data_IF_352736333661
#
_entry.id   IF_352736333661
#
_cell.length_a   1.000
_cell.length_b   1.000
_cell.length_c   1.000
_cell.angle_alpha   90.00
_cell.angle_beta   90.00
_cell.angle_gamma   90.00
#
_symmetry.space_group_name_H-M   'P 1'
#
loop_
_entity.id
_entity.type
_entity.pdbx_description
1 polymer ?
#
# COMPACT_ATOMS: atom_id res chain seq x y z
N UNK A 1 37.42 30.23 -26.47
CA UNK A 1 37.04 29.83 -27.78
C UNK A 1 37.86 30.21 -28.99
N UNK A 2 38.91 30.35 -29.55
CA UNK A 2 39.27 30.69 -30.80
C UNK A 2 40.63 29.18 -32.12
N UNK A 3 39.89 29.69 -32.73
CA UNK A 3 39.39 28.39 -34.19
C UNK A 3 41.23 28.35 -34.44
N UNK A 4 41.45 26.89 -33.95
CA UNK A 4 42.49 25.94 -34.96
C UNK A 4 42.02 25.66 -36.11
N UNK A 5 42.11 26.54 -36.88
CA UNK A 5 41.85 25.93 -38.69
C UNK A 5 42.70 27.30 -39.69
N UNK A 6 44.09 27.53 -39.53
CA UNK A 6 44.45 28.24 -40.06
C UNK A 6 46.37 27.96 -40.01
N UNK A 7 46.25 26.76 -40.50
CA UNK A 7 48.05 26.36 -40.98
C UNK A 7 47.88 27.76 -42.10
N UNK A 8 48.47 28.61 -42.02
CA UNK A 8 48.25 30.02 -43.13
C UNK A 8 48.39 29.67 -44.63
N UNK A 9 47.18 29.75 -45.43
CA UNK A 9 47.54 29.63 -46.72
C UNK A 9 48.74 30.40 -47.33
N UNK A 10 49.30 31.91 -46.38
CA UNK A 10 50.45 32.48 -46.51
C UNK A 10 51.98 31.83 -46.60
N UNK A 11 51.48 30.48 -45.59
CA UNK A 11 52.97 29.82 -45.59
C UNK A 11 53.38 28.93 -46.51
N UNK A 12 51.71 28.26 -47.07
CA UNK A 12 52.05 27.50 -47.84
C UNK A 12 52.42 28.11 -49.09
N UNK A 13 52.01 29.36 -49.48
CA UNK A 13 52.72 30.13 -50.61
C UNK A 13 54.00 30.71 -50.77
N UNK A 14 54.21 30.52 -49.15
CA UNK A 14 56.14 30.89 -49.23
C UNK A 14 56.61 29.73 -49.57
N UNK A 15 56.44 29.05 -48.88
CA UNK A 15 56.98 27.42 -49.38
C UNK A 15 56.91 27.29 -51.16
N UNK A 16 55.76 27.29 -51.40
CA UNK A 16 55.90 27.31 -52.79
C UNK A 16 56.27 28.51 -53.66
N UNK A 17 56.55 29.46 -54.00
CA UNK A 17 57.41 30.60 -53.85
C UNK A 17 59.08 30.63 -54.06
N UNK A 18 59.33 30.00 -52.68
CA UNK A 18 60.93 29.34 -52.62
C UNK A 18 60.94 28.16 -53.23
N UNK A 19 60.25 27.58 -53.29
CA UNK A 19 60.19 26.06 -54.06
C UNK A 19 60.62 26.63 -55.64
N UNK A 20 59.64 27.26 -56.20
CA UNK A 20 59.67 27.73 -57.61
C UNK A 20 60.61 28.49 -58.21
N UNK A 21 60.97 29.77 -57.16
CA UNK A 21 62.65 30.19 -57.48
C UNK A 21 63.87 29.17 -57.03
N UNK A 22 64.29 28.22 -56.51
CA UNK A 22 65.16 27.34 -56.62
C UNK A 22 64.65 26.16 -57.69
N UNK A 23 63.74 26.11 -58.12
CA UNK A 23 63.27 25.32 -59.57
C UNK A 23 63.43 26.43 -60.96
N UNK A 24 63.76 27.21 -60.66
CA UNK A 24 63.81 28.42 -61.33
C UNK A 24 65.56 28.42 -61.90
N UNK A 25 66.13 28.42 -60.64
CA UNK A 25 67.65 28.73 -60.47
C UNK A 25 68.22 27.34 -61.28
N UNK A 26 67.74 26.34 -60.45
CA UNK A 26 68.04 24.79 -60.78
C UNK A 26 68.12 24.51 -62.40
N UNK A 27 67.34 24.82 -63.11
CA UNK A 27 66.69 24.74 -64.13
C UNK A 27 68.07 24.91 -65.01
N UNK A 28 68.76 26.42 -64.82
CA UNK A 28 69.80 27.42 -65.47
C UNK A 28 70.97 26.47 -65.25
N UNK A 29 71.01 25.18 -64.32
CA UNK A 29 72.42 24.62 -63.76
C UNK A 29 72.29 23.43 -63.60
N UNK A 30 72.35 22.42 -64.64
CA UNK A 30 71.60 20.73 -64.36
C UNK A 30 71.74 20.27 -63.33
N UNK A 31 73.65 20.40 -63.34
CA UNK A 31 74.15 19.60 -62.11
C UNK A 31 73.51 19.64 -60.76
N UNK A 32 72.60 21.25 -60.58
CA UNK A 32 72.22 21.51 -59.30
C UNK A 32 70.66 21.25 -59.09
N UNK A 33 70.17 21.14 -60.12
CA UNK A 33 69.08 20.27 -60.37
C UNK A 33 68.82 18.77 -59.64
N UNK A 34 69.58 18.44 -60.13
CA UNK A 34 69.82 16.76 -59.74
C UNK A 34 70.14 16.63 -58.12
N UNK A 35 71.28 17.38 -57.45
CA UNK A 35 71.40 17.34 -56.16
C UNK A 35 70.20 18.27 -55.05
N UNK A 36 69.70 19.05 -55.60
CA UNK A 36 68.24 19.42 -54.80
C UNK A 36 66.81 18.70 -55.09
N UNK A 37 67.04 17.97 -56.04
CA UNK A 37 66.08 16.85 -55.93
C UNK A 37 66.11 15.81 -55.30
N UNK A 38 67.50 15.56 -55.00
CA UNK A 38 67.99 14.31 -54.07
C UNK A 38 67.86 14.91 -52.29
N UNK A 39 68.49 16.25 -52.64
CA UNK A 39 68.32 16.76 -51.22
C UNK A 39 66.69 16.78 -50.85
N UNK A 40 65.50 17.39 -51.77
CA UNK A 40 64.26 17.07 -51.73
C UNK A 40 63.79 15.70 -50.99
N UNK A 41 64.01 14.51 -51.88
CA UNK A 41 63.65 13.51 -51.98
C UNK A 41 63.88 12.71 -50.45
N UNK A 42 65.14 13.25 -49.62
CA UNK A 42 65.55 12.74 -48.59
C UNK A 42 64.75 13.53 -47.41
N UNK A 43 64.38 14.83 -47.69
CA UNK A 43 63.51 15.53 -46.69
C UNK A 43 62.31 15.02 -46.49
N UNK A 44 62.22 14.51 -48.08
CA UNK A 44 60.66 14.24 -48.11
C UNK A 44 60.49 12.81 -47.01
N UNK A 45 61.49 12.02 -47.47
CA UNK A 45 61.80 10.63 -46.41
C UNK A 45 61.43 10.96 -45.25
N UNK A 46 62.35 11.75 -44.33
CA UNK A 46 62.71 12.41 -43.07
C UNK A 46 61.15 12.44 -42.67
N UNK A 47 60.87 14.02 -43.20
CA UNK A 47 59.15 14.49 -43.10
C UNK A 47 58.39 13.07 -43.13
N UNK A 48 58.19 12.35 -43.64
CA UNK A 48 57.23 11.21 -43.74
C UNK A 48 57.20 10.21 -42.77
N UNK A 49 59.03 9.83 -42.22
CA UNK A 49 58.87 9.52 -40.77
C UNK A 49 58.82 9.95 -39.60
N UNK A 50 59.36 11.49 -40.05
CA UNK A 50 58.82 11.91 -38.59
C UNK A 50 57.02 11.86 -38.12
N UNK A 51 56.18 12.68 -39.53
CA UNK A 51 54.65 12.02 -39.15
C UNK A 51 54.07 10.76 -39.28
N UNK A 52 54.55 9.78 -39.65
CA UNK A 52 54.98 8.41 -38.92
C UNK A 52 54.72 7.73 -37.41
N UNK A 53 55.76 8.49 -37.16
CA UNK A 53 56.30 8.40 -35.45
C UNK A 53 55.63 9.40 -34.68
N UNK A 54 55.08 10.81 -34.90
CA UNK A 54 53.83 11.41 -34.38
C UNK A 54 52.88 10.83 -34.34
N UNK A 55 52.41 10.53 -35.81
CA UNK A 55 50.76 9.56 -35.70
C UNK A 55 50.73 8.28 -35.11
N UNK A 56 51.68 7.13 -34.36
CA UNK A 56 51.68 6.02 -34.05
C UNK A 56 51.60 7.27 -32.58
N UNK A 57 52.70 7.84 -32.06
CA UNK A 57 52.79 8.28 -30.47
C UNK A 57 51.66 9.48 -29.79
N UNK A 58 50.67 9.78 -31.26
CA UNK A 58 49.66 10.41 -30.54
C UNK A 58 48.72 9.59 -30.73
N UNK A 59 48.66 8.71 -31.82
CA UNK A 59 47.01 7.64 -31.71
C UNK A 59 47.72 6.30 -30.69
N UNK A 60 48.49 6.24 -29.96
CA UNK A 60 48.77 5.55 -28.55
C UNK A 60 48.40 6.05 -27.07
N UNK A 61 48.96 7.84 -27.34
CA UNK A 61 48.55 8.73 -26.36
C UNK A 61 46.73 8.86 -26.24
N UNK A 62 46.61 8.58 -27.21
CA UNK A 62 44.59 9.10 -27.01
C UNK A 62 44.13 7.89 -27.11
N UNK A 63 44.44 6.43 -27.15
CA UNK A 63 43.95 5.28 -27.07
C UNK A 63 44.47 4.98 -25.27
N UNK A 64 45.63 5.73 -24.83
CA UNK A 64 45.72 5.03 -23.12
C UNK A 64 44.93 6.35 -22.29
N UNK A 65 44.67 7.74 -22.76
CA UNK A 65 43.85 8.68 -22.35
C UNK A 65 42.48 8.45 -22.15
N UNK A 66 41.96 8.00 -23.40
CA UNK A 66 40.58 7.41 -23.91
C UNK A 66 40.12 6.10 -22.53
N UNK A 67 41.49 5.20 -22.57
CA UNK A 67 41.02 4.19 -21.81
C UNK A 67 40.85 4.36 -20.43
N UNK A 68 42.11 5.35 -19.64
CA UNK A 68 42.08 5.91 -18.44
C UNK A 68 40.64 7.24 -18.07
N UNK A 69 40.77 7.88 -18.78
CA UNK A 69 39.01 8.22 -18.85
C UNK A 69 37.69 7.76 -18.65
N UNK A 70 37.50 6.56 -19.80
CA UNK A 70 36.79 5.41 -19.40
C UNK A 70 36.68 4.94 -18.23
N UNK A 71 38.14 4.29 -17.93
CA UNK A 71 38.36 3.86 -16.37
C UNK A 71 38.10 4.90 -15.33
N UNK A 72 38.29 5.32 -15.33
CA UNK A 72 37.94 6.97 -14.19
C UNK A 72 36.50 6.81 -14.08
N UNK A 73 35.58 7.26 -15.43
CA UNK A 73 34.48 7.22 -15.53
C UNK A 73 33.82 6.52 -14.68
N UNK A 74 34.16 5.04 -15.20
CA UNK A 74 33.28 3.80 -14.71
C UNK A 74 33.58 3.89 -13.02
N UNK A 75 35.12 4.05 -12.71
CA UNK A 75 34.75 4.42 -11.28
C UNK A 75 33.85 5.27 -10.43
N UNK A 76 33.57 6.67 -11.00
CA UNK A 76 32.77 7.79 -10.39
C UNK A 76 31.34 7.35 -10.89
N UNK A 77 30.88 6.36 -11.67
CA UNK A 77 29.92 5.82 -11.92
C UNK A 77 29.18 4.75 -10.79
N UNK A 78 30.19 3.83 -10.41
CA UNK A 78 29.87 3.00 -9.61
C UNK A 78 30.21 3.59 -8.31
N UNK A 79 30.61 4.64 -8.12
CA UNK A 79 31.11 5.01 -6.58
C UNK A 79 29.42 5.49 -6.66
N UNK A 80 28.95 6.61 -7.38
CA UNK A 80 27.54 7.27 -7.17
C UNK A 80 26.43 6.16 -7.40
N UNK A 81 26.29 4.90 -7.97
CA UNK A 81 25.70 4.02 -7.66
C UNK A 81 25.65 3.29 -6.20
N UNK A 82 26.92 2.81 -5.92
CA UNK A 82 26.90 2.72 -4.30
C UNK A 82 26.16 3.58 -3.49
N UNK A 83 26.54 5.12 -3.79
CA UNK A 83 25.66 5.85 -2.43
C UNK A 83 24.24 5.83 -3.15
N UNK A 84 23.89 6.39 -4.13
CA UNK A 84 22.23 6.18 -4.61
C UNK A 84 22.15 4.71 -4.02
N UNK A 85 22.23 3.53 -3.86
CA UNK A 85 22.07 2.75 -3.56
C UNK A 85 21.86 2.29 -1.90
N UNK A 86 22.74 3.19 -1.02
CA UNK A 86 23.08 3.11 0.52
C UNK A 86 21.54 4.11 0.33
N UNK A 87 21.75 4.91 -0.15
CA UNK A 87 20.98 6.01 0.21
C UNK A 87 18.88 5.18 -0.07
N UNK A 88 18.96 5.08 -1.32
CA UNK A 88 17.88 4.07 -1.53
C UNK A 88 17.28 2.60 -0.15
N UNK A 89 18.75 2.15 0.37
CA UNK A 89 18.43 0.99 1.63
C UNK A 89 18.41 1.77 3.06
N UNK A 90 18.34 3.08 3.03
CA UNK A 90 18.07 4.07 4.14
C UNK A 90 16.87 4.19 3.93
N UNK A 91 16.42 4.90 3.07
CA UNK A 91 14.81 5.20 2.42
C UNK A 91 13.87 3.89 3.22
N UNK A 92 14.62 2.71 2.15
CA UNK A 92 13.82 0.99 2.35
C UNK A 92 13.60 0.49 3.84
N UNK A 93 14.09 1.01 4.78
CA UNK A 93 14.70 0.90 5.96
C UNK A 93 13.58 1.44 6.70
N UNK A 94 13.38 3.04 6.16
CA UNK A 94 12.46 4.30 7.05
C UNK A 94 10.81 3.31 7.02
N UNK A 95 10.56 2.91 5.30
CA UNK A 95 9.28 2.24 5.13
C UNK A 95 9.04 1.17 5.83
N UNK A 96 9.90 0.51 6.00
CA UNK A 96 9.28 -0.92 6.39
C UNK A 96 9.20 -0.64 7.96
N UNK A 97 9.75 0.07 8.37
CA UNK A 97 9.66 0.73 10.01
C UNK A 97 8.36 1.15 10.28
N UNK A 98 8.11 2.22 9.48
CA UNK A 98 6.76 2.84 8.95
C UNK A 98 5.65 2.14 9.29
N UNK A 99 5.75 1.19 7.99
CA UNK A 99 4.56 0.31 7.76
C UNK A 99 4.50 -0.70 9.29
N UNK A 100 5.72 -1.44 9.48
CA UNK A 100 5.43 -1.75 10.68
C UNK A 100 4.54 -1.13 12.42
N UNK A 101 5.05 -0.11 12.09
CA UNK A 101 4.51 0.89 13.26
C UNK A 101 3.34 0.90 12.81
N UNK A 102 2.69 0.99 11.88
CA UNK A 102 1.02 1.66 11.13
C UNK A 102 0.33 0.14 11.48
N UNK A 103 0.85 -1.19 11.45
CA UNK A 103 0.20 -2.51 11.40
C UNK A 103 -0.18 -2.62 12.78
N UNK A 104 1.09 -2.29 13.67
CA UNK A 104 0.67 -2.45 15.26
C UNK A 104 -0.18 -1.58 16.00
N UNK A 105 0.03 -0.37 15.45
CA UNK A 105 -0.77 0.70 15.84
C UNK A 105 -2.50 0.30 15.50
N UNK A 106 -3.02 0.29 14.21
CA UNK A 106 -4.19 -0.02 13.44
C UNK A 106 -4.73 -1.83 14.36
N UNK A 107 -3.94 -2.11 14.67
CA UNK A 107 -4.09 -3.59 15.55
C UNK A 107 -4.82 -3.60 16.95
N UNK A 108 -3.82 -2.65 17.31
CA UNK A 108 -4.47 -2.13 18.65
C UNK A 108 -5.69 -1.62 18.66
N UNK A 109 -6.34 -0.75 17.89
CA UNK A 109 -7.52 0.03 17.59
C UNK A 109 -8.47 -0.95 17.37
N UNK A 110 -8.27 -1.92 16.81
CA UNK A 110 -9.05 -3.21 16.52
C UNK A 110 -9.86 -3.95 17.55
N UNK A 111 -8.37 -4.20 18.51
CA UNK A 111 -8.12 -4.92 20.00
C UNK A 111 -9.61 -4.09 20.49
N UNK A 112 -8.93 -2.77 20.60
CA UNK A 112 -10.04 -2.02 21.99
C UNK A 112 -11.05 -2.33 21.25
N UNK A 113 -11.63 -2.12 20.07
CA UNK A 113 -12.82 -1.27 19.66
C UNK A 113 -13.79 -2.98 19.68
N UNK A 114 -13.06 -4.21 19.72
CA UNK A 114 -13.60 -5.29 20.00
C UNK A 114 -13.86 -5.71 21.31
N UNK A 115 -13.01 -5.49 22.44
CA UNK A 115 -12.95 -5.33 23.63
C UNK A 115 -13.85 -4.54 24.23
N UNK A 116 -14.46 -3.67 23.25
CA UNK A 116 -15.60 -2.65 24.07
C UNK A 116 -17.01 -3.00 23.27
N UNK A 117 -16.59 -3.88 22.52
CA UNK A 117 -18.27 -4.15 21.87
C UNK A 117 -18.43 -5.90 22.85
N UNK A 118 -17.48 -6.87 23.45
CA UNK A 118 -17.36 -8.16 23.73
C UNK A 118 -17.78 -7.20 25.87
N UNK A 119 -17.57 -5.97 25.69
CA UNK A 119 -17.74 -5.67 27.46
C UNK A 119 -19.29 -5.33 27.50
N UNK A 120 -19.46 -4.55 26.17
CA UNK A 120 -21.27 -3.81 26.33
C UNK A 120 -21.87 -5.24 26.25
N UNK A 121 -21.75 -6.41 25.28
CA UNK A 121 -22.50 -7.31 25.15
C UNK A 121 -22.44 -8.54 26.27
N UNK A 122 -21.18 -8.13 27.12
CA UNK A 122 -21.08 -8.64 28.43
C UNK A 122 -22.23 -8.13 29.63
N UNK A 123 -22.43 -6.70 29.45
CA UNK A 123 -23.10 -6.04 30.58
C UNK A 123 -24.17 -6.72 30.18
N UNK A 124 -25.15 -6.47 28.61
CA UNK A 124 -26.13 -6.85 28.36
C UNK A 124 -26.61 -8.19 29.04
N UNK A 125 -25.84 -9.31 28.47
CA UNK A 125 -25.91 -10.55 28.48
C UNK A 125 -26.20 -10.49 30.45
N UNK A 126 -25.27 -9.85 31.31
CA UNK A 126 -25.65 -10.11 32.48
C UNK A 126 -26.83 -8.56 32.94
N UNK A 127 -27.37 -8.07 32.43
CA UNK A 127 -28.57 -7.59 32.33
C UNK A 127 -29.99 -8.10 31.96
N UNK A 128 -29.76 -8.45 31.32
CA UNK A 128 -30.74 -9.28 30.33
C UNK A 128 -31.06 -10.54 30.45
N UNK A 129 -30.38 -11.49 31.08
CA UNK A 129 -30.02 -12.81 31.62
C UNK A 129 -31.08 -12.75 32.92
N UNK A 130 -32.14 -12.62 33.25
CA UNK A 130 -32.27 -13.19 34.71
C UNK A 130 -31.53 -14.25 35.10
N UNK A 131 -30.89 -13.91 36.20
CA UNK A 131 -30.47 -15.02 37.02
C UNK A 131 -30.77 -16.39 37.31
N UNK A 132 -30.12 -17.48 37.03
CA UNK A 132 -30.75 -18.59 36.98
C UNK A 132 -32.08 -18.57 37.96
N UNK A 133 -31.53 -17.77 39.05
CA UNK A 133 -32.63 -17.98 40.72
C UNK A 133 -33.71 -17.26 39.96
N UNK A 134 -33.99 -16.14 39.58
CA UNK A 134 -35.03 -15.61 39.31
C UNK A 134 -35.77 -17.08 38.46
N UNK A 135 -35.17 -17.33 37.29
CA UNK A 135 -36.08 -18.67 36.76
C UNK A 135 -36.64 -19.60 37.90
N UNK A 136 -36.03 -20.22 38.47
CA UNK A 136 -36.44 -21.35 39.56
C UNK A 136 -37.40 -20.52 40.05
N UNK A 137 -37.39 -19.08 40.63
CA UNK A 137 -38.32 -18.86 41.66
C UNK A 137 -39.64 -18.65 40.45
N UNK A 138 -40.02 -18.31 39.46
CA UNK A 138 -40.99 -17.84 38.48
C UNK A 138 -41.40 -19.27 37.96
N UNK A 139 -40.63 -20.37 38.10
CA UNK A 139 -40.84 -21.78 38.37
C UNK A 139 -42.09 -22.12 39.40
N UNK A 140 -41.12 -22.08 41.06
CA UNK A 140 -41.98 -22.55 41.91
C UNK A 140 -43.30 -21.95 42.33
N UNK A 141 -43.91 -20.39 41.94
CA UNK A 141 -44.63 -20.06 41.82
C UNK A 141 -45.61 -20.40 40.70
N UNK A 142 -45.18 -20.96 39.02
CA UNK A 142 -46.31 -21.14 38.59
C UNK A 142 -46.38 -23.15 39.02
N UNK A 143 -45.66 -23.12 39.71
CA UNK A 143 -46.01 -24.98 40.46
C UNK A 143 -47.29 -24.55 41.12
N UNK A 144 -47.14 -23.68 42.41
CA UNK A 144 -48.25 -23.57 43.34
C UNK A 144 -49.17 -23.01 42.57
N UNK A 145 -49.16 -22.36 41.89
CA UNK A 145 -50.51 -21.60 41.07
C UNK A 145 -50.93 -22.64 40.12
N UNK A 146 -50.76 -23.66 39.79
CA UNK A 146 -51.18 -24.86 39.00
C UNK A 146 -51.87 -25.65 40.46
N UNK A 147 -51.07 -25.67 41.22
CA UNK A 147 -52.05 -26.87 42.08
C UNK A 147 -52.79 -26.44 43.01
N UNK A 148 -52.85 -24.92 42.85
CA UNK A 148 -54.11 -24.18 43.58
C UNK A 148 -55.19 -24.37 43.07
N UNK A 149 -54.95 -24.24 41.34
CA UNK A 149 -56.09 -23.77 40.33
C UNK A 149 -56.70 -25.60 40.00
N UNK A 150 -55.21 -26.55 39.97
CA UNK A 150 -56.20 -28.02 39.64
C UNK A 150 -57.13 -28.80 40.73
N UNK A 151 -57.30 -27.93 41.80
CA UNK A 151 -58.26 -28.16 42.72
C UNK A 151 -59.74 -27.18 42.65
N UNK A 152 -59.88 -26.18 41.81
CA UNK A 152 -60.92 -25.65 41.52
C UNK A 152 -61.39 -26.06 40.04
N UNK A 153 -61.97 -26.86 39.88
CA UNK A 153 -62.73 -27.88 38.47
C UNK A 153 -64.09 -26.18 38.81
N UNK A 154 -63.61 -25.47 37.98
CA UNK A 154 -64.27 -24.60 36.92
C UNK A 154 -65.37 -25.03 36.08
N UNK A 155 -66.36 -25.71 36.26
CA UNK A 155 -67.81 -25.84 35.53
C UNK A 155 -68.49 -24.83 35.07
N UNK A 156 -68.66 -24.42 33.59
CA UNK A 156 -69.56 -23.48 32.84
C UNK A 156 -70.40 -24.10 32.49
N UNK A 157 -72.14 -23.36 32.84
CA UNK A 157 -73.45 -23.74 32.16
C UNK A 157 -74.10 -22.71 31.56
N UNK A 158 -75.24 -22.63 31.20
CA UNK A 158 -75.34 -21.49 30.76
C UNK A 158 -77.11 -21.57 31.91
N UNK A 159 -77.33 -20.10 32.37
CA UNK A 159 -79.01 -20.24 33.19
C UNK A 159 -79.06 -19.49 32.70
N UNK A 160 -80.43 -19.37 33.08
CA UNK A 160 -81.66 -18.68 32.26
C UNK A 160 -81.90 -17.15 33.84
N UNK A 161 -81.48 -16.39 33.50
CA UNK A 161 -81.87 -15.02 34.63
C UNK A 161 -83.29 -15.04 35.10
N UNK A 162 -83.36 -13.99 35.91
CA UNK A 162 -84.33 -13.91 36.33
C UNK A 162 -85.42 -13.09 35.26
N UNK A 163 -84.74 -12.41 34.59
CA UNK A 163 -85.10 -11.60 33.17
C UNK A 163 -85.60 -12.34 31.75
N UNK A 164 -85.53 -13.65 31.95
CA UNK A 164 -85.43 -14.73 31.21
C UNK A 164 -84.59 -14.65 29.94
N UNK A 165 -83.15 -13.89 30.03
CA UNK A 165 -81.88 -13.74 29.37
C UNK A 165 -81.21 -15.40 29.33
N UNK A 166 -80.55 -16.02 28.43
CA UNK A 166 -79.61 -16.82 29.43
C UNK A 166 -78.44 -16.05 28.94
N UNK A 167 -77.91 -16.84 30.21
CA UNK A 167 -76.08 -16.05 30.15
C UNK A 167 -75.43 -17.10 30.64
N UNK A 168 -73.94 -17.08 30.45
CA UNK A 168 -73.01 -18.26 31.08
C UNK A 168 -72.81 -17.89 32.17
N UNK A 169 -72.56 -19.10 33.15
CA UNK A 169 -72.05 -19.17 34.47
C UNK A 169 -71.35 -20.11 35.11
N UNK A 170 -70.81 -19.83 36.11
CA UNK A 170 -69.51 -20.79 36.65
C UNK A 170 -70.35 -20.59 38.02
N UNK A 171 -70.28 -22.04 38.16
CA UNK A 171 -70.37 -22.81 39.35
C UNK A 171 -69.48 -22.22 40.57
N UNK A 172 -69.73 -21.79 41.57
CA UNK A 172 -69.04 -21.46 42.91
C UNK A 172 -69.65 -22.22 44.01
N UNK A 173 -68.95 -23.19 44.83
CA UNK A 173 -69.76 -24.04 46.10
C UNK A 173 -69.42 -22.71 47.28
N UNK A 174 -69.49 -21.81 47.04
CA UNK A 174 -68.93 -20.35 48.21
C UNK A 174 -70.50 -20.55 48.21
N UNK A 175 -71.02 -20.02 49.83
CA UNK A 175 -72.20 -20.82 50.15
C UNK A 175 -72.62 -18.93 49.64
N UNK A 176 -72.20 -18.03 48.99
CA UNK A 176 -72.74 -16.41 49.22
C UNK A 176 -73.19 -16.45 47.39
N UNK A 177 -73.35 -17.03 47.00
CA UNK A 177 -74.20 -16.82 45.31
C UNK A 177 -75.65 -16.31 45.43
N UNK A 178 -76.20 -15.49 44.76
CA UNK A 178 -77.66 -14.89 44.55
C UNK A 178 -78.30 -16.03 44.05
N UNK A 179 -78.26 -17.05 43.03
CA UNK A 179 -79.13 -17.61 42.22
C UNK A 179 -78.96 -19.69 42.69
N UNK A 180 -80.00 -19.70 42.77
CA UNK A 180 -80.18 -20.97 43.42
C UNK A 180 -80.95 -21.91 42.19
N UNK A 181 -80.56 -22.82 41.59
CA UNK A 181 -81.15 -23.41 40.57
C UNK A 181 -81.90 -24.91 41.22
N UNK A 182 -82.94 -25.26 40.83
CA UNK A 182 -83.94 -26.32 41.78
C UNK A 182 -82.58 -27.21 42.13
N UNK A 183 -81.61 -27.92 41.57
CA UNK A 183 -81.19 -28.74 42.42
C UNK A 183 -80.03 -28.22 43.69
N UNK A 184 -80.18 -27.23 44.07
CA UNK A 184 -79.82 -26.43 45.26
C UNK A 184 -77.89 -26.42 45.03
N UNK A 185 -77.62 -25.73 43.71
CA UNK A 185 -76.15 -25.96 43.18
C UNK A 185 -75.98 -24.18 43.21
N UNK A 186 -75.36 -23.29 43.82
CA UNK A 186 -74.99 -21.79 43.75
C UNK A 186 -74.16 -21.66 42.72
N UNK A 187 -74.95 -20.63 41.69
CA UNK A 187 -74.41 -19.97 40.39
C UNK A 187 -73.93 -18.44 40.46
N UNK A 188 -72.88 -18.30 40.17
CA UNK A 188 -72.51 -16.73 39.11
C UNK A 188 -72.58 -16.80 38.08
N UNK A 189 -72.98 -15.41 37.61
CA UNK A 189 -72.89 -14.89 36.28
C UNK A 189 -71.58 -14.04 36.50
N UNK A 190 -70.51 -13.94 35.68
CA UNK A 190 -69.57 -13.04 35.74
C UNK A 190 -69.75 -11.73 34.94
N UNK A 191 -69.56 -11.10 35.39
CA UNK A 191 -70.17 -9.50 35.01
C UNK A 191 -71.46 -9.19 34.94
N UNK A 192 -72.14 -8.27 36.03
CA UNK A 192 -73.24 -7.23 35.58
C UNK A 192 -71.83 -5.80 35.74
N UNK A 193 -71.85 -5.32 34.90
CA UNK A 193 -71.40 -4.31 34.71
C UNK A 193 -72.74 -3.23 35.55
N UNK A 194 -72.63 -2.32 36.21
CA UNK A 194 -73.71 -1.23 36.77
C UNK A 194 -73.93 -0.27 35.12
#
# INVERSE_FOLDING_TARGET
>A
MKNTNAVSEDDIRLFFDAADRLLQAAQRQGDTAERATSALLKVTAVHERQMREVRDEVSSTVTSMAGATAQESARLLAEHFREADRAAEKAADRYERACRSLSWRNWIWFMAAQGMMCLVAGVLIWKLVPSLDEIHARRTVLAQLQEETEGLTLSWTNCTTVDGKVTRCFRTDDKAGILKLDDGSIWRVPWHKP
#
